data_IF_484354519095
#
_entry.id   IF_484354519095
#
_cell.length_a   1.000
_cell.length_b   1.000
_cell.length_c   1.000
_cell.angle_alpha   90.00
_cell.angle_beta   90.00
_cell.angle_gamma   90.00
#
_symmetry.space_group_name_H-M   'P 1'
#
loop_
_entity.id
_entity.type
_entity.pdbx_description
1 polymer ?
#
# COMPACT_ATOMS: atom_id res chain seq x y z
N UNK A 1 -6.71 -34.45 -17.19
CA UNK A 1 -7.97 -33.78 -16.85
C UNK A 1 -7.05 -32.61 -15.53
N UNK A 2 -5.66 -31.70 -16.22
CA UNK A 2 -4.92 -31.78 -14.90
C UNK A 2 -5.59 -29.94 -14.43
N UNK A 3 -6.12 -30.21 -13.56
CA UNK A 3 -6.79 -28.78 -12.59
C UNK A 3 -4.58 -28.31 -12.11
N UNK A 4 -4.90 -26.97 -12.94
CA UNK A 4 -3.64 -25.88 -12.53
C UNK A 4 -4.38 -25.72 -11.58
N UNK A 5 -4.14 -25.91 -10.21
CA UNK A 5 -4.38 -24.99 -9.31
C UNK A 5 -3.09 -24.11 -9.31
N UNK A 6 -3.36 -22.86 -10.44
CA UNK A 6 -2.57 -21.71 -9.89
C UNK A 6 -3.16 -20.84 -8.22
N UNK A 7 -1.93 -21.07 -7.57
CA UNK A 7 -1.58 -20.73 -6.17
C UNK A 7 -1.23 -19.24 -7.13
N UNK A 8 -2.41 -18.50 -7.11
CA UNK A 8 -2.16 -17.18 -7.28
C UNK A 8 -1.54 -16.83 -5.39
N UNK A 9 -0.27 -16.42 -5.95
CA UNK A 9 0.39 -15.94 -4.42
C UNK A 9 -0.62 -15.13 -4.05
N UNK A 10 -0.30 -14.97 -2.32
CA UNK A 10 -1.21 -13.73 -1.96
C UNK A 10 0.32 -12.76 -2.51
N UNK A 11 -0.40 -11.70 -2.96
CA UNK A 11 1.22 -10.89 -3.38
C UNK A 11 0.83 -9.30 -2.79
N UNK A 12 -0.73 -8.98 -1.83
CA UNK A 12 -0.21 -8.64 -0.79
C UNK A 12 -0.20 -9.05 0.26
N UNK A 13 1.04 -8.09 1.14
CA UNK A 13 1.32 -8.83 2.46
C UNK A 13 0.09 -8.55 3.55
N UNK A 14 -0.94 -7.57 3.09
CA UNK A 14 -2.03 -7.55 3.84
C UNK A 14 -3.01 -8.99 3.91
N UNK A 15 -3.08 -9.77 2.83
CA UNK A 15 -3.77 -10.93 2.28
C UNK A 15 -3.16 -12.19 3.42
N UNK A 16 -1.91 -11.85 3.46
CA UNK A 16 -0.97 -13.10 4.49
C UNK A 16 -1.56 -12.81 5.46
N UNK A 17 -1.50 -11.44 6.39
CA UNK A 17 -1.52 -11.76 7.90
C UNK A 17 -3.81 -11.55 8.25
N UNK A 18 -4.77 -11.72 6.86
CA UNK A 18 -5.63 -12.30 6.85
C UNK A 18 -5.79 -13.81 7.15
N UNK A 19 -4.82 -14.00 6.34
CA UNK A 19 -5.22 -15.76 6.56
C UNK A 19 -4.63 -16.17 7.71
N UNK A 20 -3.43 -15.35 8.41
CA UNK A 20 -3.04 -16.04 9.77
C UNK A 20 -3.47 -15.46 10.99
N UNK A 21 -4.58 -16.70 11.42
CA UNK A 21 -4.85 -16.16 13.25
C UNK A 21 -3.84 -16.21 14.24
N UNK A 22 -2.81 -15.94 13.46
CA UNK A 22 -1.11 -15.86 14.36
C UNK A 22 -1.09 -14.68 15.01
N UNK A 23 -1.49 -14.53 16.47
CA UNK A 23 -1.01 -13.32 17.41
C UNK A 23 0.09 -12.84 16.79
N UNK A 24 0.76 -11.51 17.01
CA UNK A 24 1.91 -10.84 16.59
C UNK A 24 2.60 -10.66 18.13
N UNK A 25 3.34 -11.95 17.54
CA UNK A 25 4.53 -12.49 18.88
C UNK A 25 5.66 -11.35 18.88
N UNK A 26 5.44 -10.53 18.30
CA UNK A 26 6.85 -8.99 18.80
C UNK A 26 5.91 -7.63 18.37
N UNK A 27 6.24 -6.99 18.43
CA UNK A 27 6.02 -4.98 18.58
C UNK A 27 6.66 -5.24 16.93
N UNK A 28 6.19 -4.98 16.13
CA UNK A 28 6.71 -4.92 14.94
C UNK A 28 7.38 -3.27 14.64
N UNK A 29 8.93 -2.85 14.82
CA UNK A 29 9.25 -1.81 14.06
C UNK A 29 9.19 -1.61 12.97
N UNK A 30 8.46 -0.57 12.49
CA UNK A 30 9.07 -0.33 11.28
C UNK A 30 11.04 -0.65 10.93
N UNK A 31 10.99 -0.66 9.89
CA UNK A 31 12.31 -0.71 9.48
C UNK A 31 12.80 0.61 9.46
N UNK A 32 13.64 0.85 9.94
CA UNK A 32 13.60 2.86 9.82
C UNK A 32 14.21 3.11 8.61
N UNK A 33 14.23 2.27 8.06
CA UNK A 33 14.77 2.40 6.24
C UNK A 33 13.91 3.25 5.06
N UNK A 34 14.31 4.59 4.93
CA UNK A 34 13.30 5.11 3.84
C UNK A 34 12.81 4.05 2.64
N UNK A 35 11.35 4.04 2.82
CA UNK A 35 10.83 3.78 1.20
C UNK A 35 11.59 4.49 0.01
N UNK A 36 12.91 3.89 -0.78
CA UNK A 36 13.00 4.33 -1.96
C UNK A 36 13.56 3.28 -3.05
N UNK A 37 12.85 3.60 -3.96
CA UNK A 37 13.34 2.72 -5.24
C UNK A 37 13.45 3.47 -6.83
N UNK A 38 14.19 3.53 -7.76
CA UNK A 38 14.25 3.73 -8.80
C UNK A 38 13.02 3.27 -9.79
N UNK A 39 12.76 4.00 -10.34
CA UNK A 39 12.04 3.87 -11.80
C UNK A 39 12.02 3.62 -13.06
N UNK A 40 11.17 2.77 -13.85
CA UNK A 40 11.86 2.45 -15.17
C UNK A 40 10.63 2.81 -15.79
N UNK A 41 10.67 3.65 -17.10
CA UNK A 41 9.67 4.30 -17.77
C UNK A 41 8.85 3.45 -18.33
N UNK A 42 7.47 3.53 -18.50
CA UNK A 42 6.48 2.37 -19.88
C UNK A 42 6.04 3.48 -20.95
N UNK A 43 5.33 2.84 -21.39
CA UNK A 43 4.35 3.90 -22.20
C UNK A 43 3.70 4.94 -21.35
N UNK A 44 3.78 6.43 -22.05
CA UNK A 44 3.09 7.69 -22.08
C UNK A 44 3.77 8.03 -20.37
N UNK A 45 2.66 7.85 -19.37
CA UNK A 45 2.88 8.76 -18.44
C UNK A 45 3.13 7.30 -17.17
N UNK A 46 3.18 6.47 -17.41
CA UNK A 46 3.02 5.26 -16.55
C UNK A 46 5.28 4.53 -16.17
N UNK A 47 4.96 3.58 -15.46
CA UNK A 47 6.41 3.96 -14.41
C UNK A 47 6.40 2.11 -13.91
N UNK A 48 7.32 1.40 -13.79
CA UNK A 48 7.72 0.45 -13.23
C UNK A 48 8.60 0.49 -11.80
N UNK A 49 8.35 -0.30 -10.71
CA UNK A 49 9.30 -0.26 -9.44
C UNK A 49 10.15 -1.33 -9.74
N UNK A 50 11.04 -0.69 -9.25
CA UNK A 50 12.47 -1.49 -9.84
C UNK A 50 12.99 -2.20 -8.28
N UNK A 51 12.66 -1.78 -7.62
CA UNK A 51 13.32 -2.70 -5.90
C UNK A 51 12.10 -2.80 -5.26
N UNK A 52 12.37 -4.16 -4.35
CA UNK A 52 11.18 -4.30 -2.91
C UNK A 52 11.26 -3.45 -1.88
N UNK A 53 10.34 -3.55 -1.94
CA UNK A 53 10.06 -2.71 -0.75
C UNK A 53 8.96 -3.30 0.36
N UNK A 54 8.72 -2.50 1.74
CA UNK A 54 7.98 -3.14 2.76
C UNK A 54 7.47 -1.64 3.58
N UNK A 55 5.55 -1.94 3.79
CA UNK A 55 5.27 -1.07 4.46
C UNK A 55 4.85 -1.76 5.91
N UNK A 56 4.59 -0.72 6.61
CA UNK A 56 4.08 -1.27 7.84
C UNK A 56 2.78 -0.84 8.35
N UNK A 57 1.28 -1.82 8.43
CA UNK A 57 0.46 -1.87 8.51
C UNK A 57 -0.11 -1.80 9.56
N UNK A 58 -1.30 -1.02 10.47
CA UNK A 58 -1.86 -1.05 11.19
C UNK A 58 -3.18 -1.71 10.78
N UNK A 59 -3.29 -3.08 11.36
CA UNK A 59 -4.02 -4.18 11.33
C UNK A 59 -5.35 -4.26 12.84
N UNK A 60 -5.40 -3.21 13.24
CA UNK A 60 -6.19 -2.99 14.09
C UNK A 60 -7.80 -2.67 13.69
N UNK A 61 -7.69 -1.99 12.32
CA UNK A 61 -9.22 -1.69 11.86
C UNK A 61 -8.89 -2.42 10.06
N UNK A 62 -10.16 -3.14 9.93
CA UNK A 62 -10.12 -3.64 8.46
C UNK A 62 -11.40 -2.36 7.82
N UNK A 63 -11.08 -2.03 6.56
CA UNK A 63 -11.46 -1.07 6.23
C UNK A 63 -12.42 -1.03 4.79
N UNK A 64 -13.66 -1.78 5.00
CA UNK A 64 -14.69 -2.21 3.89
C UNK A 64 -15.17 -1.63 2.99
N UNK A 65 -14.89 -1.44 1.54
CA UNK A 65 -15.82 -0.92 0.70
C UNK A 65 -16.65 -1.72 0.13
N UNK A 66 -18.42 -1.30 0.19
CA UNK A 66 -19.24 -2.49 0.07
C UNK A 66 -19.99 -2.24 -1.23
N UNK A 67 -19.83 -0.79 -2.19
CA UNK A 67 -20.11 -0.52 -3.38
C UNK A 67 -18.98 -0.68 -4.52
N UNK A 68 -17.65 -0.36 -3.89
CA UNK A 68 -16.88 -0.36 -4.81
C UNK A 68 -16.06 0.99 -5.61
N UNK A 69 -16.70 1.94 -5.12
CA UNK A 69 -16.17 3.23 -5.24
C UNK A 69 -14.89 3.90 -4.70
N UNK A 70 -13.88 2.74 -3.94
CA UNK A 70 -12.89 2.63 -3.52
C UNK A 70 -12.87 3.59 -2.46
N UNK A 71 -13.95 4.16 -1.66
CA UNK A 71 -13.96 5.06 -0.09
C UNK A 71 -14.66 3.97 0.58
N UNK A 72 -14.45 3.87 2.01
CA UNK A 72 -14.57 2.86 2.78
C UNK A 72 -15.75 3.25 3.26
N UNK A 73 -17.10 2.32 3.28
CA UNK A 73 -18.39 2.24 3.65
C UNK A 73 -18.65 2.15 5.44
N UNK A 74 -17.33 0.84 6.22
CA UNK A 74 -17.36 0.06 7.02
C UNK A 74 -16.18 0.35 7.72
N UNK A 75 -15.78 0.52 8.72
CA UNK A 75 -14.56 -0.45 9.89
C UNK A 75 -14.72 -1.55 10.79
N UNK A 76 -14.41 -2.88 10.33
CA UNK A 76 -14.04 -3.39 11.53
C UNK A 76 -12.81 -3.64 11.91
N UNK A 77 -13.44 -3.39 13.62
CA UNK A 77 -12.41 -4.08 14.72
C UNK A 77 -11.46 -5.42 14.74
N UNK A 78 -10.06 -5.65 14.64
CA UNK A 78 -9.45 -6.89 14.51
C UNK A 78 -8.41 -6.51 15.64
N UNK A 79 -8.32 -5.55 16.08
CA UNK A 79 -6.92 -5.96 16.86
C UNK A 79 -5.98 -6.68 16.92
N UNK A 80 -5.81 -6.61 15.58
CA UNK A 80 -4.35 -7.21 14.99
C UNK A 80 -3.31 -6.29 15.57
N UNK A 81 -2.71 -5.38 15.99
CA UNK A 81 -1.86 -4.65 16.27
C UNK A 81 -0.82 -4.17 15.05
N UNK A 82 0.19 -3.70 14.62
CA UNK A 82 1.23 -3.64 13.47
C UNK A 82 1.87 -5.09 13.61
N UNK A 83 1.72 -5.05 11.22
CA UNK A 83 2.52 -5.82 10.64
C UNK A 83 3.24 -5.02 9.83
N UNK A 84 4.54 -5.57 9.25
CA UNK A 84 5.35 -5.15 8.70
C UNK A 84 5.16 -6.26 7.08
N UNK A 85 4.71 -5.73 6.11
CA UNK A 85 4.51 -6.29 5.16
C UNK A 85 5.65 -6.05 3.68
N UNK A 86 5.75 -7.18 3.07
CA UNK A 86 7.00 -7.11 2.02
C UNK A 86 6.58 -6.94 0.48
N UNK A 87 6.61 -6.37 -0.53
CA UNK A 87 6.43 -6.56 -1.82
C UNK A 87 7.70 -7.10 -2.65
N UNK A 88 7.42 -7.88 -2.89
CA UNK A 88 8.96 -8.98 -3.31
C UNK A 88 8.75 -8.97 -5.13
N UNK A 89 8.29 -8.36 -5.48
CA UNK A 89 7.55 -8.56 -7.20
C UNK A 89 7.81 -7.30 -7.70
N UNK A 90 8.56 -6.23 -7.70
CA UNK A 90 8.33 -4.64 -7.95
C UNK A 90 8.03 -4.18 -9.28
N UNK A 91 8.37 -5.81 -10.28
CA UNK A 91 8.23 -5.55 -11.87
C UNK A 91 6.71 -5.34 -12.25
N UNK A 92 5.90 -6.52 -11.39
CA UNK A 92 4.29 -5.98 -11.56
C UNK A 92 3.74 -4.83 -10.96
N UNK A 93 3.98 -3.80 -10.25
CA UNK A 93 3.74 -2.43 -9.56
C UNK A 93 4.11 -1.56 -10.89
N UNK A 94 3.06 -1.15 -11.02
CA UNK A 94 2.95 0.12 -12.39
C UNK A 94 2.69 1.08 -11.56
N UNK A 95 3.35 2.30 -11.61
CA UNK A 95 2.96 4.16 -11.06
C UNK A 95 2.35 4.61 -12.65
N UNK A 96 1.56 5.03 -12.12
CA UNK A 96 0.66 5.60 -13.35
C UNK A 96 0.24 7.12 -13.30
N UNK A 97 0.04 7.94 -13.80
CA UNK A 97 -0.66 9.38 -13.85
C UNK A 97 -1.37 9.94 -14.76
N UNK A 98 -2.67 10.83 -14.12
CA UNK A 98 -3.34 11.24 -15.11
C UNK A 98 -2.86 12.77 -14.96
N UNK A 99 -1.74 13.20 -16.04
CA UNK A 99 -0.69 14.19 -15.69
C UNK A 99 -2.09 15.20 -16.40
N UNK A 100 -1.50 16.53 -15.80
CA UNK A 100 -2.54 17.80 -16.11
C UNK A 100 -2.35 18.13 -17.58
N UNK A 101 -3.36 18.23 -18.34
CA UNK A 101 -3.84 18.88 -19.87
C UNK A 101 -3.41 17.24 -20.68
N UNK A 102 -3.10 16.28 -20.45
CA UNK A 102 -3.21 14.72 -21.31
C UNK A 102 -4.65 14.58 -21.67
N UNK A 103 -5.98 14.87 -20.56
CA UNK A 103 -7.07 14.32 -21.16
C UNK A 103 -7.68 13.19 -20.37
N UNK A 104 -6.49 12.44 -19.59
CA UNK A 104 -6.01 10.93 -19.47
C UNK A 104 -7.20 11.21 -18.09
N UNK A 105 -8.37 10.36 -17.62
CA UNK A 105 -8.70 10.35 -16.27
C UNK A 105 -8.36 9.14 -15.82
N UNK A 106 -8.10 9.11 -14.52
CA UNK A 106 -7.48 7.53 -13.90
C UNK A 106 -8.45 7.30 -12.98
N UNK A 107 -8.95 5.84 -12.78
CA UNK A 107 -9.68 5.53 -11.42
C UNK A 107 -8.98 4.40 -11.06
N UNK A 108 -9.35 3.84 -9.99
CA UNK A 108 -8.80 2.58 -9.44
C UNK A 108 -9.30 1.85 -9.85
N UNK A 109 -8.47 0.32 -9.73
CA UNK A 109 -9.22 -0.90 -10.64
C UNK A 109 -9.26 -2.29 -9.14
N UNK A 110 -10.30 -2.84 -9.26
CA UNK A 110 -10.25 -4.74 -8.70
C UNK A 110 -10.69 -4.83 -9.38
N UNK A 111 -10.10 -6.38 -9.36
CA UNK A 111 -10.24 -7.90 -9.62
C UNK A 111 -9.75 -8.08 -11.22
N UNK A 112 -9.64 -7.24 -12.08
CA UNK A 112 -9.67 -6.69 -13.37
C UNK A 112 -10.50 -5.96 -13.66
N UNK A 113 -11.35 -5.22 -12.70
CA UNK A 113 -12.23 -4.32 -13.24
C UNK A 113 -11.82 -2.54 -12.77
N UNK A 114 -12.14 -2.06 -14.12
CA UNK A 114 -12.10 -0.26 -13.35
C UNK A 114 -13.36 0.17 -12.48
N UNK A 115 -13.31 0.92 -11.49
CA UNK A 115 -13.90 0.83 -10.59
C UNK A 115 -14.75 2.34 -10.94
N UNK A 116 -15.56 1.99 -11.59
CA UNK A 116 -16.60 3.39 -12.44
C UNK A 116 -17.46 4.00 -11.49
N UNK A 117 -18.20 3.27 -10.52
CA UNK A 117 -17.95 4.46 -9.11
C UNK A 117 -17.38 5.44 -8.42
N UNK A 118 -15.89 4.81 -8.27
CA UNK A 118 -15.13 5.59 -8.19
C UNK A 118 -14.77 6.85 -8.84
N UNK A 119 -14.37 8.03 -7.64
CA UNK A 119 -13.80 9.36 -8.54
C UNK A 119 -12.35 9.12 -9.00
N UNK A 120 -12.42 10.03 -9.98
CA UNK A 120 -11.03 10.40 -10.63
C UNK A 120 -9.99 10.34 -9.64
N UNK A 121 -8.56 9.91 -10.20
CA UNK A 121 -7.47 10.17 -9.12
C UNK A 121 -6.61 10.73 -10.34
N UNK A 122 -5.43 11.25 -9.29
CA UNK A 122 -4.30 11.82 -10.34
C UNK A 122 -3.05 10.88 -10.37
N UNK A 123 -2.96 10.25 -9.91
CA UNK A 123 -2.03 8.86 -9.35
C UNK A 123 -2.77 7.56 -8.89
N UNK A 124 -2.00 6.65 -9.30
CA UNK A 124 -2.49 5.15 -9.26
C UNK A 124 -1.17 4.60 -8.62
N UNK A 125 -0.62 3.66 -8.05
CA UNK A 125 0.32 1.96 -8.11
C UNK A 125 -0.56 0.75 -8.28
N UNK A 126 -0.76 0.05 -9.03
CA UNK A 126 -1.32 -1.02 -9.28
C UNK A 126 -0.75 -2.12 -9.48
N UNK A 127 -1.04 -3.10 -9.48
CA UNK A 127 -0.56 -4.46 -9.51
C UNK A 127 -0.80 -4.97 -10.84
N UNK A 128 -0.01 -5.00 -11.66
CA UNK A 128 -0.75 -5.48 -13.14
C UNK A 128 0.31 -7.17 -13.87
N UNK A 129 -0.70 -8.04 -14.15
CA UNK A 129 -1.07 -9.60 -14.09
C UNK A 129 0.44 -9.75 -14.78
N UNK A 130 1.22 -8.86 -15.91
CA UNK A 130 2.25 -9.22 -16.70
C UNK A 130 3.11 -7.91 -16.28
N UNK A 131 4.67 -7.91 -15.79
CA UNK A 131 5.65 -7.34 -15.50
C UNK A 131 5.64 -6.40 -16.96
N UNK A 132 5.43 -5.36 -16.25
CA UNK A 132 5.79 -3.85 -16.89
C UNK A 132 5.14 -3.47 -18.20
N UNK A 133 4.06 -4.30 -18.14
CA UNK A 133 2.80 -4.10 -19.09
C UNK A 133 1.60 -3.43 -18.28
N UNK A 134 1.53 -2.10 -18.76
CA UNK A 134 0.31 -1.03 -17.77
C UNK A 134 -1.23 -1.61 -18.50
N UNK A 135 -0.98 -2.29 -19.72
CA UNK A 135 -2.16 -2.59 -19.91
C UNK A 135 -2.92 -4.07 -19.28
N UNK A 136 -2.27 -4.16 -18.48
CA UNK A 136 -2.48 -5.80 -17.75
C UNK A 136 -2.75 -4.98 -15.96
N UNK A 137 -3.18 -3.85 -15.98
CA UNK A 137 -3.89 -3.53 -15.05
C UNK A 137 -4.65 -4.38 -14.14
N UNK A 138 -4.75 -4.77 -12.94
CA UNK A 138 -5.47 -5.67 -12.00
C UNK A 138 -6.07 -5.38 -10.92
N UNK A 139 -5.49 -4.79 -9.67
CA UNK A 139 -5.72 -3.97 -8.44
C UNK A 139 -4.96 -2.59 -8.40
N UNK A 140 -5.81 -2.27 -8.38
CA UNK A 140 -4.76 -0.65 -7.52
C UNK A 140 -4.99 -0.96 -6.14
N UNK A 141 -3.86 -0.38 -5.70
CA UNK A 141 -3.18 -0.94 -4.42
C UNK A 141 -2.96 0.70 -3.45
N UNK A 142 -2.64 1.77 -4.04
CA UNK A 142 -2.56 2.79 -3.93
C UNK A 142 -3.11 3.59 -4.90
N UNK A 143 -3.59 5.20 -4.58
CA UNK A 143 -4.04 5.90 -5.08
C UNK A 143 -4.29 7.41 -4.53
N UNK A 144 -4.16 8.56 -5.23
CA UNK A 144 -4.84 10.02 -4.86
C UNK A 144 -4.25 10.72 -5.42
N UNK A 145 -4.17 11.92 -4.30
CA UNK A 145 -3.80 13.64 -5.34
C UNK A 145 -2.72 13.69 -5.66
N UNK A 146 -2.00 14.65 -6.58
CA UNK A 146 -0.51 14.60 -6.45
C UNK A 146 -0.60 16.41 -6.89
N UNK A 147 0.42 16.75 -5.88
CA UNK A 147 0.71 18.40 -6.04
C UNK A 147 2.47 18.35 -6.46
N UNK A 148 2.32 19.36 -7.38
CA UNK A 148 3.86 19.95 -7.91
C UNK A 148 4.20 20.55 -7.49
N UNK A 149 5.84 20.28 -6.97
CA UNK A 149 6.92 20.92 -6.64
C UNK A 149 7.99 20.92 -7.89
N UNK A 150 9.31 22.16 -7.65
CA UNK A 150 10.02 22.95 -8.47
C UNK A 150 11.20 21.68 -9.00
N UNK A 151 10.70 19.79 -9.08
CA UNK A 151 11.30 18.82 -9.43
C UNK A 151 10.62 17.34 -9.25
N UNK A 152 9.33 17.40 -9.06
CA UNK A 152 8.85 16.46 -8.93
C UNK A 152 7.49 16.69 -8.36
N UNK A 153 6.30 15.69 -7.98
CA UNK A 153 5.36 15.52 -7.36
C UNK A 153 5.47 15.11 -6.34
N UNK A 154 4.88 15.37 -5.06
CA UNK A 154 4.15 15.02 -3.97
C UNK A 154 2.84 14.13 -4.26
N UNK A 155 3.05 12.98 -3.59
CA UNK A 155 1.89 11.81 -4.32
C UNK A 155 1.07 11.71 -2.66
N UNK A 156 -0.09 12.04 -2.76
CA UNK A 156 -0.69 12.03 -1.17
C UNK A 156 -1.50 10.80 -1.51
N UNK A 157 -1.46 9.78 -0.60
CA UNK A 157 -2.27 9.02 -0.54
C UNK A 157 -3.58 8.93 0.23
N UNK A 158 -4.91 8.79 -0.62
CA UNK A 158 -6.15 8.92 -0.25
C UNK A 158 -6.26 7.91 0.88
N UNK A 159 -7.09 8.87 2.21
CA UNK A 159 -7.15 7.95 3.38
C UNK A 159 -6.23 7.50 3.89
N UNK A 160 -4.81 6.98 3.57
CA UNK A 160 -3.70 6.59 4.09
C UNK A 160 -4.15 4.76 3.81
N UNK A 161 -4.95 4.43 3.02
CA UNK A 161 -5.45 2.92 2.56
C UNK A 161 -4.47 2.18 1.85
N UNK A 162 -4.18 1.11 2.11
CA UNK A 162 -3.68 0.47 0.97
C UNK A 162 -4.76 -1.09 0.69
N UNK A 163 -4.95 -1.03 -0.59
CA UNK A 163 -5.90 -1.93 -0.93
C UNK A 163 -5.22 -3.03 -1.40
N UNK A 164 -5.72 -4.49 -0.98
CA UNK A 164 -5.08 -5.41 -1.29
C UNK A 164 -5.15 -5.96 -3.04
N UNK A 165 -4.27 -6.76 -3.20
CA UNK A 165 -4.47 -7.20 -4.69
C UNK A 165 -5.32 -7.70 -5.06
N UNK A 166 -6.15 -8.74 -4.14
CA UNK A 166 -7.09 -9.49 -4.16
C UNK A 166 -8.25 -9.37 -2.74
N UNK A 167 -9.33 -9.50 -3.23
CA UNK A 167 -10.51 -9.20 -2.38
C UNK A 167 -10.67 -10.42 -0.99
N UNK A 168 -11.34 -9.93 0.33
CA UNK A 168 -10.68 -10.65 1.26
C UNK A 168 -12.19 -11.76 1.97
N UNK A 169 -12.47 -12.21 2.61
CA UNK A 169 -13.52 -13.51 3.25
C UNK A 169 -13.13 -13.58 4.35
N UNK A 170 -13.97 -13.10 5.49
CA UNK A 170 -14.52 -14.00 6.68
C UNK A 170 -15.04 -14.02 6.70
N UNK A 171 -15.98 -15.02 6.29
CA UNK A 171 -17.42 -15.97 6.44
C UNK A 171 -17.96 -15.95 8.16
N UNK A 172 -17.32 -16.20 9.11
CA UNK A 172 -17.57 -15.75 10.02
C UNK A 172 -17.92 -13.98 11.06
N UNK A 173 -17.55 -12.98 9.95
CA UNK A 173 -17.73 -11.78 10.37
C UNK A 173 -19.21 -11.21 8.94
N UNK A 174 -19.51 -12.28 8.30
CA UNK A 174 -20.77 -12.36 7.36
C UNK A 174 -20.05 -10.93 6.21
N UNK A 175 -19.22 -11.21 5.81
CA UNK A 175 -18.25 -10.40 4.71
C UNK A 175 -17.96 -11.56 3.25
N UNK A 176 -18.66 -11.38 2.42
CA UNK A 176 -18.68 -12.36 1.39
C UNK A 176 -17.09 -12.04 0.69
N UNK A 177 -17.02 -13.62 0.03
CA UNK A 177 -15.81 -13.73 -0.86
C UNK A 177 -15.92 -12.40 -1.86
N UNK A 178 -14.51 -12.15 -2.22
CA UNK A 178 -13.95 -11.19 -3.04
C UNK A 178 -14.73 -9.57 -2.73
N UNK A 179 -14.80 -9.45 -1.11
CA UNK A 179 -14.68 -8.31 -0.71
C UNK A 179 -13.81 -6.95 -0.89
N UNK A 180 -14.31 -5.75 -1.71
CA UNK A 180 -12.98 -5.25 -1.78
C UNK A 180 -12.60 -4.00 -0.43
N UNK A 181 -11.30 -4.61 -0.18
CA UNK A 181 -11.20 -3.49 2.03
C UNK A 181 -9.84 -3.03 1.41
N UNK A 182 -9.71 -2.20 2.85
CA UNK A 182 -8.22 -1.75 2.97
C UNK A 182 -7.62 -1.67 4.55
N UNK A 183 -6.35 -1.55 4.29
CA UNK A 183 -5.59 -1.99 5.66
C UNK A 183 -4.77 -0.42 5.84
N UNK A 184 -4.77 0.40 7.12
CA UNK A 184 -4.11 1.32 7.25
C UNK A 184 -2.57 1.79 7.06
N UNK A 185 -1.92 2.25 6.47
CA UNK A 185 -0.65 2.61 6.42
C UNK A 185 -0.18 3.23 7.78
N UNK A 186 0.76 2.48 8.53
CA UNK A 186 0.99 2.98 9.75
C UNK A 186 2.47 3.97 9.86
N UNK A 187 3.48 3.84 8.93
CA UNK A 187 4.44 4.22 7.99
C UNK A 187 4.60 5.88 7.26
N UNK A 188 3.78 5.73 6.26
CA UNK A 188 3.32 7.03 5.75
C UNK A 188 2.02 7.37 5.08
N UNK A 189 2.18 8.63 5.26
CA UNK A 189 0.58 9.19 4.09
C UNK A 189 1.02 9.60 2.67
N UNK A 190 2.35 9.82 2.30
CA UNK A 190 2.47 10.57 1.26
C UNK A 190 4.03 9.58 0.41
N UNK A 191 4.08 9.81 -1.22
CA UNK A 191 5.29 9.33 -1.53
C UNK A 191 5.97 10.83 -2.14
N UNK A 192 7.30 11.01 -2.59
CA UNK A 192 7.74 11.84 -3.24
C UNK A 192 8.08 11.37 -4.73
N UNK A 193 7.75 11.49 -5.86
CA UNK A 193 7.96 11.59 -7.07
C UNK A 193 9.13 12.74 -7.75
N UNK A 194 10.32 12.59 -8.14
CA UNK A 194 10.65 13.13 -9.36
C UNK A 194 11.20 12.90 -10.37
N UNK A 195 11.04 13.59 -11.34
CA UNK A 195 11.01 13.77 -12.52
C UNK A 195 12.57 12.45 -13.06
N UNK A 196 13.35 13.00 -12.19
CA UNK A 196 14.91 11.73 -12.79
C UNK A 196 14.31 10.52 -12.66
N UNK A 197 12.70 9.98 -11.81
CA UNK A 197 12.67 8.82 -12.07
C UNK A 197 12.44 8.24 -10.70
N UNK A 198 12.48 8.79 -9.57
CA UNK A 198 12.29 8.21 -8.22
C UNK A 198 11.29 8.12 -7.42
N UNK A 199 11.05 6.98 -6.92
CA UNK A 199 9.70 7.34 -5.95
C UNK A 199 10.55 7.30 -4.42
N UNK A 200 10.30 8.00 -3.00
CA UNK A 200 10.67 8.14 -2.12
C UNK A 200 9.45 8.17 -1.18
N UNK A 201 9.26 7.67 -0.04
CA UNK A 201 8.52 8.13 1.28
C UNK A 201 9.48 8.34 2.87
N UNK A 202 9.17 9.08 3.37
CA UNK A 202 9.99 8.97 4.63
C UNK A 202 9.05 8.35 5.69
N UNK A 203 9.80 7.17 6.28
CA UNK A 203 8.93 6.91 7.29
C UNK A 203 8.56 7.32 8.86
N UNK A 204 7.54 7.80 9.10
CA UNK A 204 6.93 8.11 10.42
C UNK A 204 7.00 6.70 11.39
N UNK A 205 8.00 7.17 12.61
CA UNK A 205 8.62 6.04 13.29
C UNK A 205 6.86 5.81 13.80
N UNK A 206 6.76 4.69 13.94
CA UNK A 206 5.62 4.14 15.06
C UNK A 206 6.35 4.57 16.63
N UNK A 207 5.06 5.21 17.09
CA UNK A 207 4.72 6.01 18.40
C UNK A 207 6.02 5.19 19.80
N UNK A 208 5.90 3.83 19.32
CA UNK A 208 6.42 2.71 20.11
C UNK A 208 7.83 2.70 20.31
N UNK A 209 8.33 3.20 18.79
CA UNK A 209 9.64 3.24 18.50
C UNK A 209 10.50 4.37 18.82
N UNK A 210 9.84 5.08 19.59
CA UNK A 210 11.05 6.68 19.97
C UNK A 210 10.40 6.79 21.35
N UNK A 211 9.60 6.06 22.03
CA UNK A 211 9.29 5.99 23.73
C UNK A 211 10.67 4.69 24.14
N UNK A 212 11.03 3.63 22.98
CA UNK A 212 12.38 2.64 23.32
C UNK A 212 13.65 3.59 23.49
N UNK A 213 13.51 4.75 22.55
CA UNK A 213 14.91 5.20 22.38
C UNK A 213 15.07 6.14 23.48
N UNK A 214 14.03 7.06 24.01
CA UNK A 214 13.84 8.24 25.06
C UNK A 214 14.01 6.92 26.58
N UNK A 215 14.04 5.88 26.44
CA UNK A 215 14.43 4.90 28.10
C UNK A 215 15.50 4.64 28.03
N UNK A 216 16.41 4.52 26.68
CA UNK A 216 17.73 4.01 26.66
C UNK A 216 18.49 4.89 26.92
N UNK A 217 17.39 6.41 26.54
CA UNK A 217 18.86 8.01 26.67
C UNK A 217 18.58 8.44 28.33
N UNK A 218 17.67 7.42 29.05
CA UNK A 218 17.26 8.21 30.42
C UNK A 218 18.74 7.55 31.66
N UNK A 219 19.05 6.14 30.90
CA UNK A 219 19.70 5.51 32.04
C UNK A 219 21.51 6.03 32.09
N UNK A 220 21.88 6.89 32.19
CA UNK A 220 23.45 7.52 31.93
C UNK A 220 23.49 8.74 33.16
N UNK A 221 23.65 8.94 34.67
CA UNK A 221 24.17 9.76 35.56
C UNK A 221 23.42 9.24 36.77
N UNK A 222 23.94 8.01 37.21
CA UNK A 222 24.59 8.04 38.53
C UNK A 222 25.67 8.96 39.10
N UNK A 223 25.94 10.17 39.91
CA UNK A 223 26.70 10.89 40.30
C UNK A 223 26.43 10.30 41.65
N UNK A 224 27.74 9.44 42.39
CA UNK A 224 28.44 9.47 43.54
C UNK A 224 28.99 11.05 43.85
N UNK A 225 28.62 11.32 45.70
CA UNK A 225 29.16 12.33 46.27
C UNK A 225 28.41 12.68 47.29
#
# INVERSE_FOLDING_TARGET
>A
MFKLHTSVASLSAVAVAASLGLAPVDEAVADMSDFSTSLTALSGSSFQLNENFSILYDLDGAYLDLDNDNNPDQVIKLGFGNYLGDYLDPEHYVLDFALPGTGTELRPYFMGEELTGAATVDWRLSYALTPGDDSTIYSTIMSGSAESFGGGLTLNITDGLEWPVNGWAIPDMGIPLGTHWAAEIADFNSFTFTYDGNLSANVIPAPGALALLAVCGVAGRRRRG
#
